data_IF_016420250013
#
_entry.id   IF_016420250013
#
_cell.length_a   1.000
_cell.length_b   1.000
_cell.length_c   1.000
_cell.angle_alpha   90.00
_cell.angle_beta   90.00
_cell.angle_gamma   90.00
#
_symmetry.space_group_name_H-M   'P 1'
#
loop_
_entity.id
_entity.type
_entity.pdbx_description
1 polymer ?
#
# COMPACT_ATOMS: atom_id res chain seq x y z
N UNK A 1 27.25 13.42 -8.06
CA UNK A 1 27.20 14.83 -7.19
C UNK A 1 25.20 15.07 -7.73
N UNK A 2 24.80 14.02 -7.19
CA UNK A 2 22.86 14.14 -6.94
C UNK A 2 23.06 15.60 -5.76
N UNK A 3 23.84 16.24 -4.94
CA UNK A 3 24.01 17.03 -4.02
C UNK A 3 23.97 18.80 -4.98
N UNK A 4 24.35 18.31 -6.12
CA UNK A 4 24.48 19.40 -7.13
C UNK A 4 23.34 19.46 -7.77
N UNK A 5 22.82 18.70 -8.25
CA UNK A 5 21.62 18.36 -9.30
C UNK A 5 19.98 18.96 -8.35
N UNK A 6 19.98 18.57 -6.98
CA UNK A 6 19.44 18.62 -6.36
C UNK A 6 19.28 20.32 -6.04
N UNK A 7 17.50 20.73 -6.88
CA UNK A 7 17.59 21.88 -6.60
C UNK A 7 16.00 22.73 -5.61
N UNK A 8 15.88 21.51 -4.79
CA UNK A 8 14.27 21.41 -3.53
C UNK A 8 14.53 22.12 -2.68
N UNK A 9 13.93 21.89 -1.60
CA UNK A 9 14.04 22.66 -0.19
C UNK A 9 15.29 21.60 0.55
N UNK A 10 15.39 22.26 1.11
CA UNK A 10 17.02 21.69 2.26
C UNK A 10 16.43 22.01 3.52
N UNK A 11 16.50 21.08 4.59
CA UNK A 11 16.09 21.41 5.45
C UNK A 11 17.47 20.74 6.69
N UNK A 12 17.69 21.16 7.89
CA UNK A 12 18.86 20.82 9.13
C UNK A 12 18.35 19.68 9.84
N UNK A 13 18.77 18.70 9.61
CA UNK A 13 18.53 17.13 11.09
C UNK A 13 19.10 17.64 12.28
N UNK A 14 18.39 17.47 13.61
CA UNK A 14 19.17 17.36 14.37
C UNK A 14 20.95 17.21 14.91
N UNK A 15 21.04 16.43 13.94
CA UNK A 15 22.80 16.30 13.78
C UNK A 15 23.03 17.55 12.72
N UNK A 16 22.94 18.39 12.94
CA UNK A 16 23.67 19.77 12.14
C UNK A 16 23.30 19.45 10.19
N UNK A 17 23.35 18.48 10.04
CA UNK A 17 23.82 17.76 8.58
C UNK A 17 22.65 18.62 7.49
N UNK A 18 22.92 18.61 6.26
CA UNK A 18 21.90 19.33 5.82
C UNK A 18 21.57 18.16 4.59
N UNK A 19 19.83 18.07 5.11
CA UNK A 19 19.31 17.40 4.28
C UNK A 19 17.69 17.63 3.15
N UNK A 20 17.33 16.99 2.41
CA UNK A 20 16.50 17.36 1.36
C UNK A 20 15.17 17.16 2.30
N UNK A 21 14.41 18.38 2.28
CA UNK A 21 12.65 18.11 3.14
C UNK A 21 11.68 16.90 2.71
N UNK A 22 11.84 16.35 3.82
CA UNK A 22 11.01 15.40 3.95
C UNK A 22 9.54 15.43 2.74
N UNK A 23 9.46 14.59 2.19
CA UNK A 23 7.92 14.15 1.65
C UNK A 23 7.14 14.01 2.25
N UNK A 24 5.90 14.64 2.36
CA UNK A 24 4.60 13.74 2.76
C UNK A 24 3.32 14.05 2.00
N UNK A 25 2.47 13.67 2.30
CA UNK A 25 1.09 13.88 1.79
C UNK A 25 0.13 13.07 2.33
N UNK A 26 -1.11 12.95 1.55
CA UNK A 26 -2.07 12.47 2.18
C UNK A 26 -3.20 11.96 0.95
N UNK A 27 -3.68 10.52 0.58
CA UNK A 27 -5.19 10.42 -0.44
C UNK A 27 -6.06 10.20 0.28
N UNK A 28 -7.08 10.77 0.17
CA UNK A 28 -8.88 10.13 0.23
C UNK A 28 -8.80 8.71 -0.57
N UNK A 29 -9.33 7.76 0.16
CA UNK A 29 -10.01 6.79 -1.07
C UNK A 29 -11.21 6.56 -1.35
N UNK A 30 -11.93 6.04 -2.57
CA UNK A 30 -13.17 6.67 -2.80
C UNK A 30 -14.18 6.21 -2.13
N UNK A 31 -13.61 5.13 -1.24
CA UNK A 31 -14.54 4.51 0.15
C UNK A 31 -13.91 3.73 1.15
N UNK A 32 -14.87 3.15 1.95
CA UNK A 32 -13.66 2.38 3.09
C UNK A 32 -12.93 0.99 2.30
N UNK A 33 -12.24 0.62 2.36
CA UNK A 33 -11.79 -0.35 1.70
C UNK A 33 -10.73 -1.61 2.17
N UNK A 34 -10.32 -3.09 2.30
CA UNK A 34 -9.53 -3.34 3.04
C UNK A 34 -9.21 -3.88 1.74
N UNK A 35 -9.24 -3.74 0.38
CA UNK A 35 -8.35 -4.40 -0.57
C UNK A 35 -7.29 -3.96 -0.91
N UNK A 36 -5.66 -4.83 -0.38
CA UNK A 36 -4.39 -4.24 -0.41
C UNK A 36 -4.13 -3.64 -2.16
N UNK A 37 -5.09 -3.89 -2.87
CA UNK A 37 -4.61 -3.12 -4.24
C UNK A 37 -5.23 -2.42 -4.63
N UNK A 38 -6.45 -1.69 -4.30
CA UNK A 38 -6.82 -0.34 -4.05
C UNK A 38 -5.45 0.82 -3.56
N UNK A 39 -5.56 0.34 -2.14
CA UNK A 39 -4.87 0.75 -0.95
C UNK A 39 -3.17 1.06 -2.16
N UNK A 40 -2.54 -0.03 -2.47
CA UNK A 40 -1.50 0.02 -2.81
C UNK A 40 -1.13 0.81 -3.60
N UNK A 41 -2.13 0.88 -5.11
CA UNK A 41 -2.30 2.05 -6.17
C UNK A 41 -2.70 3.33 -6.03
N UNK A 42 -3.75 3.59 -4.66
CA UNK A 42 -3.34 4.73 -4.25
C UNK A 42 -2.03 5.19 -3.59
N UNK A 43 -1.47 4.52 -3.37
CA UNK A 43 -0.03 4.69 -2.39
C UNK A 43 0.52 5.15 -3.71
N UNK A 44 1.08 4.11 -4.61
CA UNK A 44 1.80 4.29 -5.77
C UNK A 44 1.63 5.98 -6.35
N UNK A 45 0.04 6.50 -6.61
CA UNK A 45 -0.24 7.64 -7.18
C UNK A 45 0.04 8.69 -6.19
N UNK A 46 -0.22 8.73 -4.93
CA UNK A 46 0.56 9.41 -4.00
C UNK A 46 2.35 9.71 -4.32
N UNK A 47 3.10 8.72 -4.12
CA UNK A 47 4.36 8.18 -3.81
C UNK A 47 4.74 9.26 -5.49
N UNK A 48 4.45 8.97 -6.55
CA UNK A 48 4.81 9.41 -7.78
C UNK A 48 4.64 10.89 -8.21
N UNK A 49 3.49 11.24 -7.10
CA UNK A 49 3.28 12.80 -7.07
C UNK A 49 4.12 13.53 -5.88
N UNK A 50 4.49 13.03 -4.98
CA UNK A 50 4.74 13.21 -4.01
C UNK A 50 6.67 13.45 -4.32
N UNK A 51 7.26 12.59 -4.10
CA UNK A 51 8.86 11.66 -4.27
C UNK A 51 9.62 12.51 -5.60
N UNK A 52 10.83 12.94 -5.03
CA UNK A 52 11.40 13.02 -6.52
C UNK A 52 12.41 11.65 -6.92
N UNK A 53 12.41 11.45 -8.54
CA UNK A 53 13.02 10.58 -8.82
C UNK A 53 14.68 10.09 -8.49
N UNK A 54 15.51 11.33 -7.97
CA UNK A 54 16.54 11.80 -7.78
C UNK A 54 16.99 11.07 -6.65
N UNK A 55 16.32 11.35 -5.67
CA UNK A 55 16.55 11.19 -4.10
C UNK A 55 16.66 9.46 -3.88
N UNK A 56 16.92 9.35 -3.16
CA UNK A 56 16.94 8.29 -2.50
C UNK A 56 16.39 8.10 -1.18
N UNK A 57 15.41 7.01 -0.74
CA UNK A 57 14.55 6.47 0.23
C UNK A 57 15.12 6.07 1.33
N UNK A 58 15.40 6.89 2.64
CA UNK A 58 15.92 5.60 3.83
C UNK A 58 14.72 5.14 4.39
N UNK A 59 13.62 5.94 4.62
CA UNK A 59 12.53 4.91 5.37
C UNK A 59 10.93 5.97 5.19
N UNK A 60 10.05 5.21 4.94
CA UNK A 60 8.71 5.35 4.21
C UNK A 60 7.83 4.98 5.68
N UNK A 61 6.88 6.13 5.68
CA UNK A 61 6.21 6.08 6.98
C UNK A 61 4.41 5.82 6.06
N UNK A 62 3.88 4.96 6.43
CA UNK A 62 2.33 4.81 6.54
C UNK A 62 1.58 4.77 7.46
N UNK A 63 0.32 5.08 7.38
CA UNK A 63 -0.74 5.33 8.33
C UNK A 63 -1.94 5.66 7.68
N UNK A 64 -2.64 4.24 8.53
CA UNK A 64 -4.32 4.50 7.83
C UNK A 64 -5.03 5.13 8.86
N UNK A 65 -6.19 6.05 8.24
CA UNK A 65 -6.52 7.15 9.58
C UNK A 65 -8.16 6.64 8.83
N UNK A 66 -9.07 7.38 9.74
CA UNK A 66 -9.83 6.51 10.08
C UNK A 66 -10.56 5.20 9.49
N UNK A 67 -10.25 4.16 10.55
CA UNK A 67 -10.57 2.86 10.37
C UNK A 67 -11.84 2.59 11.62
N UNK A 68 -12.45 1.66 10.61
CA UNK A 68 -13.83 1.18 11.08
C UNK A 68 -13.85 -0.49 11.64
N UNK A 69 -14.49 -0.83 11.88
CA UNK A 69 -14.70 -2.12 11.78
C UNK A 69 -15.62 -2.85 10.29
N UNK A 70 -15.38 -3.65 9.84
CA UNK A 70 -16.00 -4.19 9.20
C UNK A 70 -17.23 -4.22 9.58
N UNK A 71 -17.10 -5.57 10.52
CA UNK A 71 -18.86 -5.19 10.64
C UNK A 71 -19.51 -4.50 11.34
N UNK A 72 -18.98 -3.29 11.85
CA UNK A 72 -20.37 -1.83 12.05
C UNK A 72 -20.63 -1.17 10.99
N UNK A 73 -20.00 -1.49 9.51
CA UNK A 73 -20.23 -0.50 8.64
C UNK A 73 -21.76 -1.07 7.88
N UNK A 74 -22.94 -0.08 8.09
CA UNK A 74 -24.04 -0.02 7.13
C UNK A 74 -23.76 -0.20 5.91
N UNK A 75 -24.50 -1.09 4.90
CA UNK A 75 -24.61 -0.32 3.47
C UNK A 75 -25.21 0.37 3.01
N UNK A 76 -24.65 1.53 3.09
CA UNK A 76 -25.42 2.65 2.32
C UNK A 76 -26.19 2.54 0.58
N UNK A 77 -27.12 2.31 0.85
CA UNK A 77 -28.07 2.05 -0.62
C UNK A 77 -27.39 3.61 -0.86
N UNK A 78 -27.02 3.41 -2.18
CA UNK A 78 -26.34 4.66 -2.46
C UNK A 78 -27.68 4.16 -3.89
N UNK A 79 -28.31 5.10 -3.36
CA UNK A 79 -29.60 5.61 -4.84
C UNK A 79 -29.02 6.52 -5.80
N UNK A 80 -28.64 5.68 -7.04
CA UNK A 80 -28.23 5.93 -8.40
C UNK A 80 -29.62 6.40 -9.27
N UNK A 81 -29.63 7.95 -9.51
CA UNK A 81 -30.80 7.57 -10.65
C UNK A 81 -30.35 7.42 -12.30
N UNK A 82 -31.20 6.88 -12.53
CA UNK A 82 -31.41 5.54 -13.70
C UNK A 82 -31.62 6.65 -14.93
N UNK A 83 -30.36 6.69 -16.18
CA UNK A 83 -30.33 7.40 -17.15
C UNK A 83 -30.86 6.30 -18.46
N UNK A 84 -31.48 6.98 -19.63
CA UNK A 84 -32.01 5.96 -20.91
C UNK A 84 -30.25 5.76 -21.89
N UNK A 85 -29.28 6.65 -21.56
CA UNK A 85 -28.49 6.22 -22.13
C UNK A 85 -27.17 5.47 -21.58
N UNK A 86 -27.24 5.27 -20.46
CA UNK A 86 -26.33 3.93 -19.85
C UNK A 86 -26.75 2.74 -20.04
N UNK A 87 -25.99 1.55 -20.19
CA UNK A 87 -25.77 0.30 -20.24
C UNK A 87 -25.87 -0.32 -19.00
N UNK A 88 -27.01 -0.59 -18.02
CA UNK A 88 -26.85 -1.11 -17.37
C UNK A 88 -26.46 -2.70 -17.12
N UNK A 89 -26.91 -3.58 -18.40
CA UNK A 89 -25.93 -5.17 -18.17
C UNK A 89 -24.60 -4.88 -18.03
N UNK A 90 -23.90 -4.13 -18.88
CA UNK A 90 -22.44 -3.75 -18.69
C UNK A 90 -21.90 -3.37 -17.37
N UNK A 91 -22.20 -2.68 -16.60
CA UNK A 91 -22.42 -1.89 -15.62
C UNK A 91 -22.52 -2.95 -14.14
N UNK A 92 -23.39 -3.53 -14.48
CA UNK A 92 -23.74 -4.36 -13.10
C UNK A 92 -22.95 -5.77 -13.23
N UNK A 93 -22.82 -6.01 -14.64
CA UNK A 93 -21.57 -6.99 -14.86
C UNK A 93 -19.81 -6.75 -13.84
N UNK A 94 -20.27 -5.99 -14.50
CA UNK A 94 -18.70 -5.03 -14.04
C UNK A 94 -18.34 -4.68 -12.23
N UNK A 95 -19.37 -4.88 -11.69
CA UNK A 95 -19.68 -4.61 -10.07
C UNK A 95 -19.54 -5.87 -9.58
N UNK A 96 -20.34 -6.94 -10.53
CA UNK A 96 -20.71 -8.01 -9.96
C UNK A 96 -18.85 -8.78 -10.42
N UNK A 97 -17.98 -8.68 -11.26
CA UNK A 97 -16.96 -9.09 -11.49
C UNK A 97 -16.40 -8.61 -10.36
N UNK A 98 -16.10 -6.93 -10.27
CA UNK A 98 -15.22 -6.07 -8.85
C UNK A 98 -15.28 -7.21 -7.53
N UNK A 99 -17.08 -7.10 -7.22
CA UNK A 99 -17.13 -7.97 -6.06
C UNK A 99 -16.40 -9.29 -5.99
N UNK A 100 -16.62 -9.65 -6.95
CA UNK A 100 -16.47 -11.31 -6.78
C UNK A 100 -14.34 -11.50 -6.54
N UNK A 101 -13.79 -10.72 -7.34
CA UNK A 101 -12.24 -10.14 -7.16
C UNK A 101 -11.49 -10.01 -5.73
N UNK A 102 -12.68 -8.87 -5.27
CA UNK A 102 -12.66 -8.35 -3.60
C UNK A 102 -12.57 -9.19 -3.07
N UNK A 103 -13.70 -10.53 -3.09
CA UNK A 103 -13.98 -11.55 -2.15
C UNK A 103 -13.06 -12.47 -2.18
N UNK A 104 -12.80 -12.57 -3.42
CA UNK A 104 -11.50 -13.81 -3.15
C UNK A 104 -9.90 -13.38 -2.62
N UNK A 105 -9.83 -12.29 -2.95
CA UNK A 105 -8.36 -11.14 -2.41
C UNK A 105 -8.71 -11.35 -1.39
N UNK A 106 -10.12 -11.19 -0.61
CA UNK A 106 -9.93 -11.29 1.06
C UNK A 106 -9.99 -12.73 1.56
N UNK A 107 -10.28 -13.50 0.88
CA UNK A 107 -10.14 -15.14 1.50
C UNK A 107 -8.51 -14.98 1.50
N UNK A 108 -7.75 -14.62 0.26
CA UNK A 108 -6.25 -15.05 0.48
C UNK A 108 -5.67 -14.44 1.72
N UNK A 109 -6.33 -12.70 1.78
CA UNK A 109 -5.49 -12.19 2.99
C UNK A 109 -5.82 -13.18 4.08
N UNK A 110 -7.16 -13.52 4.48
CA UNK A 110 -7.29 -14.12 5.36
C UNK A 110 -6.08 -15.54 5.75
N UNK A 111 -6.33 -16.43 4.91
CA UNK A 111 -5.35 -17.36 4.51
C UNK A 111 -3.78 -16.81 4.97
N UNK A 112 -3.25 -15.69 4.34
CA UNK A 112 -1.77 -15.16 4.45
C UNK A 112 -1.90 -15.31 6.05
N UNK A 113 -2.81 -14.55 6.89
CA UNK A 113 -2.60 -14.02 7.82
C UNK A 113 -2.45 -15.75 9.09
N UNK A 114 -3.64 -16.47 8.67
CA UNK A 114 -3.98 -17.46 9.23
C UNK A 114 -2.54 -18.12 9.12
N UNK A 115 -2.06 -18.59 8.00
CA UNK A 115 -0.41 -19.03 7.69
C UNK A 115 0.65 -18.27 8.70
N UNK A 116 0.94 -17.16 9.05
CA UNK A 116 1.31 -16.67 9.89
C UNK A 116 1.30 -16.86 10.98
N UNK A 117 -0.04 -16.84 11.34
CA UNK A 117 -0.26 -17.28 12.66
C UNK A 117 0.19 -18.67 13.28
N UNK A 118 -0.12 -19.43 12.53
CA UNK A 118 0.63 -20.91 12.44
C UNK A 118 2.24 -21.14 12.36
N UNK A 119 2.70 -20.60 11.58
CA UNK A 119 3.94 -20.78 11.12
C UNK A 119 4.97 -19.67 11.69
N UNK A 120 4.29 -18.80 12.05
CA UNK A 120 5.46 -17.40 12.34
C UNK A 120 5.31 -16.73 11.44
N UNK A 121 6.07 -15.16 11.46
CA UNK A 121 5.48 -13.91 10.55
C UNK A 121 6.85 -14.49 9.44
N UNK A 122 7.64 -14.84 9.30
CA UNK A 122 8.43 -15.09 8.30
C UNK A 122 8.20 -16.62 7.34
N UNK A 123 7.14 -17.35 7.74
CA UNK A 123 6.46 -18.30 6.83
C UNK A 123 6.24 -18.00 5.57
N UNK A 124 5.63 -17.09 4.57
CA UNK A 124 5.71 -16.00 3.40
C UNK A 124 6.89 -15.83 2.94
N UNK A 125 7.21 -16.38 1.45
CA UNK A 125 8.26 -15.37 0.53
C UNK A 125 7.10 -15.30 -0.39
N UNK A 126 7.24 -13.76 -1.00
CA UNK A 126 6.52 -13.35 -1.89
C UNK A 126 7.61 -13.43 -3.30
N UNK A 127 7.19 -13.08 -4.61
CA UNK A 127 8.41 -13.03 -5.75
C UNK A 127 9.17 -12.32 -5.47
N UNK A 128 9.04 -11.02 -4.79
CA UNK A 128 9.96 -10.25 -4.97
C UNK A 128 11.05 -10.21 -4.12
N UNK A 129 11.01 -11.64 -3.28
CA UNK A 129 11.60 -11.33 -2.45
C UNK A 129 12.99 -12.30 -3.30
N UNK A 130 12.62 -12.83 -4.21
CA UNK A 130 13.38 -14.02 -4.95
C UNK A 130 14.24 -12.62 -5.95
N UNK A 131 14.05 -11.63 -5.76
CA UNK A 131 14.66 -10.90 -6.77
C UNK A 131 15.99 -10.53 -6.46
N UNK A 132 17.03 -10.26 -7.66
CA UNK A 132 18.52 -10.04 -7.04
C UNK A 132 18.77 -8.46 -6.31
N UNK A 133 19.67 -8.57 -5.19
CA UNK A 133 19.89 -7.30 -4.41
C UNK A 133 18.46 -7.60 -3.26
N UNK A 134 17.30 -8.55 -3.14
CA UNK A 134 16.46 -8.62 -2.28
C UNK A 134 16.88 -9.45 -0.72
N UNK A 135 16.96 -8.79 0.26
CA UNK A 135 18.22 -9.28 1.56
C UNK A 135 16.59 -10.04 2.49
N UNK A 136 15.59 -10.12 1.95
CA UNK A 136 14.36 -10.86 2.93
C UNK A 136 15.20 -11.94 3.39
N UNK A 137 15.53 -12.94 2.65
CA UNK A 137 15.81 -14.46 3.13
C UNK A 137 16.67 -14.43 3.41
N UNK A 138 17.55 -13.80 3.72
CA UNK A 138 19.10 -13.86 4.32
C UNK A 138 18.47 -13.24 5.78
N UNK A 139 17.84 -12.02 6.22
CA UNK A 139 17.47 -11.03 7.04
C UNK A 139 16.37 -12.29 7.65
N UNK A 140 15.72 -13.24 6.66
CA UNK A 140 14.83 -14.01 7.68
C UNK A 140 15.51 -15.30 8.30
N UNK A 141 16.97 -15.26 7.87
CA UNK A 141 17.60 -16.17 8.21
C UNK A 141 18.80 -15.86 9.84
N UNK A 142 18.12 -14.69 10.25
CA UNK A 142 19.04 -13.81 11.16
C UNK A 142 18.36 -13.42 12.48
N UNK A 143 19.11 -13.56 13.41
CA UNK A 143 18.59 -13.65 14.93
C UNK A 143 19.03 -12.73 15.59
N UNK A 144 19.43 -11.48 16.02
CA UNK A 144 19.45 -10.77 16.23
C UNK A 144 20.71 -9.59 15.34
N UNK A 145 20.54 -9.78 14.10
CA UNK A 145 21.50 -9.49 12.86
C UNK A 145 23.12 -10.66 12.84
N UNK A 146 23.00 -11.85 13.61
CA UNK A 146 23.98 -12.70 13.54
C UNK A 146 23.20 -13.87 12.40
N UNK A 147 23.83 -14.29 11.67
CA UNK A 147 22.95 -15.55 11.22
C UNK A 147 22.79 -16.98 12.41
N UNK A 148 21.67 -17.12 11.91
CA UNK A 148 20.97 -18.57 12.77
C UNK A 148 21.50 -19.73 11.95
#
# INVERSE_FOLDING_TARGET
DIKKKYKGKITKDPYGRLIPKHAHGTVNLNGLTSSSKLITNAVMDLYSRIVDKNLFIRRINLTANHVVYEASIKKTENFEQLNLFTDYGIEHKKKEEEEVTLELEKKMQHAVIDIKKKYGKNAILKGINLKEGATARERNKQIGGHKA
#
